data_IF_152719948904
#
_entry.id   IF_152719948904
#
_cell.length_a   1.000
_cell.length_b   1.000
_cell.length_c   1.000
_cell.angle_alpha   90.00
_cell.angle_beta   90.00
_cell.angle_gamma   90.00
#
_symmetry.space_group_name_H-M   'P 1'
#
loop_
_entity.id
_entity.type
_entity.pdbx_description
1 polymer ?
#
# COMPACT_ATOMS: atom_id res chain seq x y z
N UNK A 1 8.43 -2.84 -7.06
CA UNK A 1 8.54 -1.21 -7.78
C UNK A 1 7.35 -0.78 -7.53
N UNK A 2 6.84 0.69 -7.39
CA UNK A 2 5.61 0.51 -8.05
C UNK A 2 6.09 1.12 -9.13
N UNK A 3 4.77 1.08 -10.27
CA UNK A 3 4.83 1.66 -11.84
C UNK A 3 3.68 1.88 -12.17
N UNK A 4 3.10 3.20 -12.67
CA UNK A 4 2.33 3.74 -12.91
C UNK A 4 1.94 3.28 -14.66
N UNK A 5 0.61 2.88 -14.77
CA UNK A 5 0.21 2.38 -16.27
C UNK A 5 0.45 3.69 -17.21
N UNK A 6 0.29 4.73 -16.75
CA UNK A 6 -0.31 5.68 -17.57
C UNK A 6 0.99 6.57 -18.66
N UNK A 7 2.42 5.62 -18.11
CA UNK A 7 3.35 5.89 -19.13
C UNK A 7 4.01 5.19 -20.34
N UNK A 8 4.05 5.98 -21.41
CA UNK A 8 4.26 4.98 -22.34
C UNK A 8 5.74 4.11 -22.05
N UNK A 9 5.66 3.37 -22.61
CA UNK A 9 6.49 1.99 -22.55
C UNK A 9 6.86 1.56 -20.95
N UNK A 10 5.46 0.93 -20.37
CA UNK A 10 5.34 0.93 -19.01
C UNK A 10 6.09 -0.55 -19.12
N UNK A 11 5.49 -1.20 -20.34
CA UNK A 11 5.43 -3.02 -20.70
C UNK A 11 7.10 -3.07 -20.57
N UNK A 12 7.79 -2.64 -21.56
CA UNK A 12 9.53 -2.67 -21.46
C UNK A 12 9.90 -2.01 -20.09
N UNK A 13 9.70 -1.73 -20.10
CA UNK A 13 10.14 -1.09 -18.35
C UNK A 13 10.20 -2.38 -17.27
N UNK A 14 8.80 -3.00 -17.67
CA UNK A 14 8.35 -3.73 -16.21
C UNK A 14 9.72 -5.25 -17.03
N UNK A 15 9.58 -5.25 -17.99
CA UNK A 15 10.31 -6.18 -18.41
C UNK A 15 11.97 -5.98 -18.58
N UNK A 16 12.50 -4.55 -18.42
CA UNK A 16 13.80 -4.90 -17.94
C UNK A 16 13.95 -4.85 -16.66
N UNK A 17 12.90 -4.23 -15.70
CA UNK A 17 12.92 -5.03 -13.78
C UNK A 17 12.94 -6.28 -13.86
N UNK A 18 11.99 -6.89 -14.24
CA UNK A 18 12.34 -8.44 -14.49
C UNK A 18 13.49 -9.12 -14.53
N UNK A 19 14.46 -8.82 -15.68
CA UNK A 19 15.42 -9.32 -16.59
C UNK A 19 16.38 -8.59 -15.22
N UNK A 20 16.43 -7.19 -14.64
CA UNK A 20 17.64 -7.25 -13.30
C UNK A 20 17.07 -7.86 -12.13
N UNK A 21 16.12 -8.79 -12.23
CA UNK A 21 15.53 -9.66 -11.38
C UNK A 21 15.04 -9.25 -9.55
N UNK A 22 14.16 -8.13 -10.15
CA UNK A 22 13.42 -6.74 -9.07
C UNK A 22 11.79 -8.26 -9.26
N UNK A 23 12.02 -8.74 -7.96
CA UNK A 23 10.82 -9.26 -7.40
C UNK A 23 9.62 -9.23 -7.58
N UNK A 24 9.10 -8.24 -7.65
CA UNK A 24 7.93 -7.91 -7.86
C UNK A 24 6.96 -6.05 -8.22
N UNK A 25 6.20 -6.09 -8.92
CA UNK A 25 5.67 -4.72 -9.37
C UNK A 25 4.60 -4.58 -9.13
N UNK A 26 3.94 -2.98 -8.39
CA UNK A 26 2.67 -2.86 -7.95
C UNK A 26 1.95 -1.63 -8.58
N UNK A 27 1.09 -1.87 -9.10
CA UNK A 27 0.20 -0.65 -9.50
C UNK A 27 -0.51 0.20 -8.53
N UNK A 28 -0.57 1.36 -8.36
CA UNK A 28 -1.34 2.29 -7.83
C UNK A 28 -2.65 2.55 -8.60
N UNK A 29 -3.77 2.35 -7.62
CA UNK A 29 -4.97 2.73 -8.01
C UNK A 29 -5.85 4.10 -6.90
N UNK A 30 -6.18 4.96 -7.15
CA UNK A 30 -6.15 6.25 -6.64
C UNK A 30 -7.75 6.52 -7.85
N UNK A 31 -7.82 7.54 -8.21
CA UNK A 31 -9.27 8.26 -9.42
C UNK A 31 -8.28 8.25 -10.51
N UNK A 32 -7.88 7.63 -10.72
CA UNK A 32 -7.18 7.24 -12.26
C UNK A 32 -7.44 6.07 -12.81
N UNK A 33 -6.16 5.69 -13.45
CA UNK A 33 -6.43 4.11 -14.32
C UNK A 33 -6.98 3.04 -12.92
N UNK A 34 -7.60 2.05 -13.77
CA UNK A 34 -8.06 0.84 -12.87
C UNK A 34 -6.30 -0.34 -12.95
N UNK A 35 -6.05 -0.41 -11.68
CA UNK A 35 -4.56 -1.32 -11.58
C UNK A 35 -5.45 -2.70 -11.77
N UNK A 36 -6.26 -3.27 -11.81
CA UNK A 36 -6.65 -4.94 -12.05
C UNK A 36 -6.13 -5.03 -13.83
N UNK A 37 -7.08 -3.63 -14.84
CA UNK A 37 -6.78 -3.89 -16.15
C UNK A 37 -5.40 -3.73 -16.37
N UNK A 38 -4.62 -2.72 -15.81
CA UNK A 38 -2.84 -2.59 -16.06
C UNK A 38 -2.28 -3.94 -16.03
N UNK A 39 -2.46 -4.66 -14.54
CA UNK A 39 -1.66 -5.36 -14.44
C UNK A 39 -2.11 -7.48 -15.03
N UNK A 40 -3.30 -7.49 -15.77
CA UNK A 40 -4.16 -8.56 -16.73
C UNK A 40 -2.82 -8.41 -17.61
N UNK A 41 -2.98 -6.63 -18.10
CA UNK A 41 -1.62 -6.74 -19.52
C UNK A 41 -0.09 -7.21 -19.16
N UNK A 42 0.18 -6.27 -17.64
CA UNK A 42 1.34 -7.02 -17.55
C UNK A 42 1.90 -8.69 -17.62
N UNK A 43 0.32 -9.46 -17.07
CA UNK A 43 0.57 -10.64 -16.79
C UNK A 43 0.46 -11.17 -17.76
N UNK A 44 0.30 -10.94 -19.31
CA UNK A 44 0.26 -11.75 -20.35
C UNK A 44 1.90 -11.40 -20.98
N UNK A 45 2.26 -10.64 -20.34
CA UNK A 45 4.19 -10.08 -20.81
C UNK A 45 5.02 -10.29 -20.31
N UNK A 46 4.71 -10.97 -18.69
CA UNK A 46 6.25 -11.42 -18.13
C UNK A 46 5.75 -12.68 -17.43
N UNK A 47 7.26 -12.96 -17.20
CA UNK A 47 7.08 -14.48 -16.74
C UNK A 47 7.36 -15.10 -15.31
N UNK A 48 7.88 -13.95 -14.59
CA UNK A 48 8.25 -14.30 -13.41
C UNK A 48 7.98 -13.32 -12.08
N UNK A 49 8.28 -11.98 -12.45
CA UNK A 49 7.94 -10.89 -11.72
C UNK A 49 6.72 -10.79 -11.14
N UNK A 50 6.98 -10.95 -9.98
CA UNK A 50 5.54 -10.84 -8.99
C UNK A 50 4.69 -9.23 -9.23
N UNK A 51 3.12 -9.51 -9.16
CA UNK A 51 2.50 -8.68 -10.00
C UNK A 51 1.15 -8.00 -8.84
N UNK A 52 0.99 -7.28 -8.17
CA UNK A 52 0.23 -5.97 -7.10
C UNK A 52 -0.34 -5.14 -7.54
N UNK A 53 -1.72 -5.08 -6.31
CA UNK A 53 -2.06 -3.83 -6.24
C UNK A 53 -1.45 -2.67 -5.26
N UNK A 54 -1.55 -1.69 -5.53
CA UNK A 54 -0.75 -0.97 -4.51
C UNK A 54 -1.99 0.66 -3.94
N UNK A 55 -2.92 0.40 -3.65
CA UNK A 55 -3.81 -0.54 -3.40
C UNK A 55 -5.48 -0.32 -4.22
N UNK A 56 -6.40 -1.49 -3.96
CA UNK A 56 -7.60 -1.58 -4.79
C UNK A 56 -8.60 -0.88 -3.33
N UNK A 57 -8.90 0.12 -3.52
CA UNK A 57 -9.81 0.41 -2.46
C UNK A 57 -11.31 -0.16 -2.27
N UNK A 58 -11.49 -0.42 -0.84
CA UNK A 58 -12.68 -0.84 -0.56
C UNK A 58 -13.43 -0.41 -0.84
N UNK A 59 -14.98 -1.48 -1.31
CA UNK A 59 -16.30 -0.53 -2.07
C UNK A 59 -15.85 0.11 -3.40
N UNK A 60 -15.38 0.22 -3.58
CA UNK A 60 -14.55 0.51 -5.26
C UNK A 60 -15.78 -0.67 -6.05
N UNK A 61 -15.57 -1.51 -5.58
CA UNK A 61 -16.03 -3.27 -6.34
C UNK A 61 -16.70 -4.33 -5.27
N UNK A 62 -18.11 -4.63 -5.68
CA UNK A 62 -18.37 -5.52 -4.42
C UNK A 62 -17.06 -6.68 -4.41
N UNK A 63 -16.94 -7.60 -2.99
CA UNK A 63 -16.19 -8.77 -2.50
C UNK A 63 -16.05 -9.86 -3.53
N UNK A 64 -17.51 -9.59 -3.96
CA UNK A 64 -17.37 -10.65 -4.67
C UNK A 64 -16.61 -10.65 -6.10
N UNK A 65 -16.90 -9.65 -7.20
CA UNK A 65 -16.02 -9.19 -7.96
C UNK A 65 -14.98 -8.89 -7.68
N UNK A 66 -14.23 -8.33 -6.67
CA UNK A 66 -12.82 -8.59 -6.27
C UNK A 66 -12.65 -9.69 -6.88
N UNK A 67 -13.13 -10.63 -6.00
CA UNK A 67 -12.31 -11.93 -5.69
C UNK A 67 -12.23 -12.82 -6.44
N UNK A 68 -13.50 -12.76 -7.95
CA UNK A 68 -13.10 -13.23 -9.20
C UNK A 68 -12.04 -12.77 -9.81
N UNK A 69 -12.01 -11.19 -10.02
CA UNK A 69 -10.77 -10.66 -10.70
C UNK A 69 -9.97 -10.70 -9.83
N UNK A 70 -9.34 -11.31 -9.29
CA UNK A 70 -8.21 -11.60 -8.25
C UNK A 70 -7.79 -13.14 -9.09
N UNK A 71 -8.77 -14.09 -8.91
CA UNK A 71 -8.16 -15.21 -9.13
C UNK A 71 -8.25 -15.22 -10.79
N UNK A 72 -9.02 -15.04 -11.03
CA UNK A 72 -8.26 -14.33 -12.83
C UNK A 72 -7.31 -13.81 -12.87
N UNK A 73 -6.49 -12.89 -12.53
CA UNK A 73 -5.43 -12.66 -12.63
C UNK A 73 -4.29 -13.49 -11.64
N UNK A 74 -4.66 -14.40 -10.92
CA UNK A 74 -3.98 -15.75 -10.37
C UNK A 74 -3.67 -16.36 -11.40
N UNK A 75 -4.57 -16.79 -12.07
CA UNK A 75 -4.59 -17.52 -13.50
C UNK A 75 -3.89 -17.30 -14.90
N UNK A 76 -3.77 -15.81 -14.92
CA UNK A 76 -3.75 -15.06 -15.95
C UNK A 76 -1.87 -15.11 -16.01
N UNK A 77 -1.69 -14.85 -14.89
CA UNK A 77 0.15 -14.68 -14.19
C UNK A 77 1.12 -15.45 -13.36
N UNK A 78 0.37 -17.02 -13.55
CA UNK A 78 0.77 -18.32 -13.26
C UNK A 78 1.11 -18.12 -11.64
N UNK A 79 0.08 -18.01 -11.04
CA UNK A 79 -0.21 -17.63 -9.44
C UNK A 79 1.52 -16.87 -9.16
N UNK A 80 1.17 -15.09 -9.61
CA UNK A 80 2.08 -14.41 -9.29
C UNK A 80 1.69 -13.39 -8.98
N UNK A 81 0.21 -13.32 -8.75
CA UNK A 81 -0.71 -12.19 -8.43
C UNK A 81 -0.73 -11.65 -6.92
N UNK A 82 -0.67 -11.09 -6.42
CA UNK A 82 -1.00 -10.18 -4.96
C UNK A 82 -2.12 -9.20 -4.62
N UNK A 83 -3.02 -9.62 -4.10
CA UNK A 83 -3.81 -8.30 -3.51
C UNK A 83 -3.56 -7.54 -2.83
N UNK A 84 -3.35 -6.34 -2.99
CA UNK A 84 -3.54 -5.07 -2.42
C UNK A 84 -4.58 -4.29 -2.30
N UNK A 85 -4.56 -4.29 -0.93
CA UNK A 85 -5.98 -3.31 -0.19
C UNK A 85 -6.87 -2.53 0.33
N UNK A 86 -6.89 -1.48 0.58
CA UNK A 86 -7.09 -0.34 1.20
C UNK A 86 -8.57 0.19 1.37
N UNK A 87 -8.76 0.24 2.63
CA UNK A 87 -9.96 1.46 2.80
C UNK A 87 -10.13 2.68 2.15
N UNK A 88 -9.15 3.50 1.78
CA UNK A 88 -8.83 4.70 1.38
C UNK A 88 -9.67 5.59 2.02
N UNK A 89 -10.33 6.84 2.03
CA UNK A 89 -10.88 7.86 2.65
C UNK A 89 -12.19 8.26 2.54
N UNK A 90 -12.99 8.84 3.56
CA UNK A 90 -14.58 9.34 3.26
C UNK A 90 -14.45 10.51 1.28
N UNK A 91 -13.22 11.31 1.64
CA UNK A 91 -13.98 12.34 0.55
C UNK A 91 -13.32 11.04 -1.09
N UNK A 92 -12.77 9.95 -1.41
CA UNK A 92 -12.78 9.24 -2.15
C UNK A 92 -13.65 8.57 -2.17
N UNK A 93 -14.23 7.60 -1.02
CA UNK A 93 -15.47 6.82 -1.35
C UNK A 93 -16.38 7.28 -1.38
N UNK A 94 -17.02 8.51 -0.65
CA UNK A 94 -18.47 9.28 -1.02
C UNK A 94 -18.44 9.95 -2.07
N UNK A 95 -17.31 10.81 -2.40
CA UNK A 95 -17.15 12.20 -3.65
C UNK A 95 -17.06 11.33 -4.69
N UNK A 96 -16.22 10.11 -4.82
CA UNK A 96 -16.11 9.51 -6.60
C UNK A 96 -16.44 8.07 -6.46
N UNK A 97 -16.76 7.66 -5.67
CA UNK A 97 -17.30 6.21 -5.70
C UNK A 97 -18.55 6.17 -5.64
N UNK A 98 -19.30 7.51 -4.68
CA UNK A 98 -20.41 6.93 -4.47
C UNK A 98 -20.81 6.41 -3.26
N UNK A 99 -20.08 5.83 -2.81
CA UNK A 99 -19.93 4.97 -1.31
C UNK A 99 -19.45 5.02 0.13
N UNK A 100 -20.78 5.14 0.52
CA UNK A 100 -20.60 5.69 2.07
C UNK A 100 -19.14 4.94 2.86
N UNK A 101 -18.53 5.63 3.61
CA UNK A 101 -16.81 5.54 4.26
C UNK A 101 -17.72 5.72 5.40
N UNK A 102 -18.25 3.68 6.07
CA UNK A 102 -18.18 3.27 7.23
C UNK A 102 -17.62 2.41 7.82
N UNK A 103 -17.02 2.16 8.71
CA UNK A 103 -16.69 0.54 9.76
C UNK A 103 -15.64 0.04 8.79
N UNK A 104 -14.46 0.82 8.52
CA UNK A 104 -13.48 0.65 8.15
C UNK A 104 -12.70 -0.54 8.11
N UNK A 105 -12.78 -0.86 9.63
CA UNK A 105 -11.98 -2.27 9.89
C UNK A 105 -13.36 -3.46 9.48
N UNK A 106 -13.96 -3.62 9.62
CA UNK A 106 -15.22 -4.15 9.68
C UNK A 106 -15.15 -4.64 8.30
N UNK A 107 -15.24 -3.40 7.38
CA UNK A 107 -15.61 -3.62 6.00
C UNK A 107 -14.16 -4.53 4.97
N UNK A 108 -13.00 -4.06 6.06
CA UNK A 108 -11.90 -4.79 5.73
C UNK A 108 -11.38 -5.95 5.46
N UNK A 109 -12.02 -6.49 7.07
CA UNK A 109 -12.62 -7.79 7.55
C UNK A 109 -13.59 -8.78 6.51
N UNK A 110 -14.52 -8.41 6.38
CA UNK A 110 -15.61 -8.72 5.83
C UNK A 110 -15.41 -9.40 3.70
N UNK A 111 -14.47 -7.86 3.84
CA UNK A 111 -14.33 -8.05 2.35
C UNK A 111 -13.35 -9.33 1.88
N UNK A 112 -12.09 -9.36 3.10
CA UNK A 112 -11.12 -10.55 2.95
C UNK A 112 -11.53 -12.02 3.45
N UNK A 113 -12.47 -12.09 4.44
CA UNK A 113 -13.35 -13.43 4.70
C UNK A 113 -14.39 -13.51 3.06
N UNK A 114 -15.28 -12.76 2.62
CA UNK A 114 -15.87 -12.73 1.28
C UNK A 114 -14.40 -13.61 -0.18
N UNK A 115 -13.60 -12.85 -0.07
CA UNK A 115 -12.60 -12.86 -0.87
C UNK A 115 -12.23 -14.50 -0.54
N UNK A 116 -11.55 -15.32 0.38
CA UNK A 116 -11.33 -16.25 0.65
C UNK A 116 -12.54 -17.42 0.30
N UNK A 117 -13.85 -17.44 0.79
CA UNK A 117 -15.24 -18.14 0.90
C UNK A 117 -15.14 -17.87 -1.19
N UNK A 118 -15.19 -17.15 -1.77
CA UNK A 118 -14.92 -17.47 -3.17
C UNK A 118 -14.10 -18.16 -3.75
N UNK A 119 -12.64 -17.41 -3.34
CA UNK A 119 -11.04 -18.70 -3.35
C UNK A 119 -11.79 -20.42 -3.20
N UNK A 120 -12.20 -20.47 -2.34
CA UNK A 120 -12.53 -21.88 -1.74
C UNK A 120 -13.74 -22.66 -2.76
N UNK A 121 -14.42 -21.70 -3.46
CA UNK A 121 -15.33 -22.69 -4.11
C UNK A 121 -16.77 -22.89 -3.42
N UNK A 122 -17.53 -23.16 -4.19
CA UNK A 122 -19.08 -23.79 -3.48
C UNK A 122 -19.79 -22.39 -3.25
N UNK A 123 -20.92 -22.34 -2.55
CA UNK A 123 -22.04 -21.77 -2.81
C UNK A 123 -21.79 -20.47 -1.64
N UNK A 124 -21.46 -18.89 -2.36
CA UNK A 124 -21.84 -18.10 -1.50
C UNK A 124 -22.50 -17.43 -0.59
N UNK A 125 -22.43 -17.64 0.62
CA UNK A 125 -23.12 -17.34 1.48
C UNK A 125 -22.26 -16.33 2.48
N UNK A 126 -22.39 -15.58 3.51
CA UNK A 126 -22.20 -14.20 4.30
C UNK A 126 -22.78 -13.26 4.88
N UNK A 127 -23.01 -14.12 6.23
CA UNK A 127 -23.76 -12.96 7.28
C UNK A 127 -22.72 -12.18 8.10
N UNK A 128 -22.55 -11.07 6.97
CA UNK A 128 -21.55 -9.86 8.23
C UNK A 128 -22.26 -8.86 9.08
N UNK A 129 -22.11 -7.50 9.21
CA UNK A 129 -22.38 -6.20 9.32
C UNK A 129 -22.18 -5.65 8.57
N UNK A 130 -21.90 -5.24 7.20
CA UNK A 130 -21.30 -4.79 6.09
C UNK A 130 -22.35 -5.59 5.20
N UNK A 131 -22.00 -6.55 4.96
CA UNK A 131 -22.40 -7.44 4.18
C UNK A 131 -23.13 -8.29 4.07
N UNK A 132 -23.97 -8.83 3.34
CA UNK A 132 -24.73 -9.93 3.29
C UNK A 132 -24.88 -10.57 2.21
N UNK A 133 -24.56 -12.27 2.22
CA UNK A 133 -25.25 -12.21 0.57
C UNK A 133 -25.67 -14.06 0.53
N UNK A 134 -26.83 -14.04 0.09
CA UNK A 134 -27.63 -12.95 -0.81
C UNK A 134 -28.00 -12.06 -0.12
N UNK A 135 -28.46 -11.51 0.00
CA UNK A 135 -29.38 -10.21 0.72
C UNK A 135 -30.50 -10.59 0.80
N UNK A 136 -30.73 -10.71 2.04
CA UNK A 136 -32.55 -10.94 2.15
C UNK A 136 -33.58 -10.43 2.16
N UNK A 137 -34.59 -11.04 2.31
CA UNK A 137 -35.88 -10.47 1.50
C UNK A 137 -35.54 -10.07 -0.22
N UNK A 138 -34.90 -10.38 -0.77
CA UNK A 138 -34.35 -10.80 -1.89
C UNK A 138 -34.70 -11.63 -3.05
N UNK A 139 -34.36 -11.88 -4.63
CA UNK A 139 -34.67 -12.64 -5.11
C UNK A 139 -33.51 -13.41 -5.57
N UNK A 140 -32.44 -13.00 -4.80
CA UNK A 140 -31.00 -13.24 -4.92
C UNK A 140 -30.43 -15.03 -4.42
N UNK A 141 -30.13 -15.74 -4.85
CA UNK A 141 -29.83 -16.99 -4.52
C UNK A 141 -28.17 -17.04 -4.13
N UNK A 142 -27.39 -17.67 -3.41
CA UNK A 142 -26.35 -18.10 -3.40
C UNK A 142 -25.50 -19.03 -4.76
N UNK A 143 -25.02 -17.71 -5.63
CA UNK A 143 -24.45 -18.61 -6.06
C UNK A 143 -22.47 -19.40 -6.15
N UNK A 144 -22.26 -20.81 -6.78
CA UNK A 144 -21.02 -20.94 -6.68
C UNK A 144 -19.97 -20.36 -7.77
N UNK A 145 -19.05 -19.70 -7.46
CA UNK A 145 -17.96 -19.30 -8.63
C UNK A 145 -17.66 -20.89 -9.47
N UNK A 146 -17.64 -20.48 -11.29
CA UNK A 146 -17.15 -21.06 -11.96
C UNK A 146 -15.59 -21.12 -12.04
N UNK A 147 -14.99 -20.18 -11.57
CA UNK A 147 -13.91 -20.02 -11.32
C UNK A 147 -13.32 -21.65 -10.94
N UNK A 148 -11.80 -22.21 -10.93
CA UNK A 148 -11.25 -23.57 -10.33
C UNK A 148 -10.96 -22.76 -8.90
N UNK A 149 -10.91 -23.48 -7.47
CA UNK A 149 -10.71 -23.40 -6.16
C UNK A 149 -9.04 -22.70 -6.62
N UNK A 150 -8.46 -21.71 -5.86
CA UNK A 150 -7.35 -20.94 -5.56
C UNK A 150 -6.98 -20.91 -4.31
N UNK A 151 -5.82 -19.75 -4.44
CA UNK A 151 -5.28 -19.26 -3.33
C UNK A 151 -5.30 -17.58 -4.04
N UNK A 152 -5.62 -16.91 -3.44
CA UNK A 152 -5.02 -15.18 -3.31
C UNK A 152 -4.75 -14.63 -1.83
N UNK A 153 -2.94 -14.34 -2.09
CA UNK A 153 -2.49 -13.79 -1.01
C UNK A 153 -3.20 -12.44 -0.73
N UNK A 154 -3.57 -11.69 0.11
CA UNK A 154 -3.98 -10.43 0.39
C UNK A 154 -3.04 -9.72 1.13
N UNK A 155 -3.04 -8.24 0.85
CA UNK A 155 -2.03 -7.62 1.62
C UNK A 155 -2.77 -6.33 1.70
N UNK A 156 -2.62 -6.10 3.13
CA UNK A 156 -3.68 -4.71 3.87
C UNK A 156 -2.68 -3.43 3.88
N UNK A 157 -3.08 -2.43 3.22
CA UNK A 157 -2.45 -1.54 3.60
C UNK A 157 -3.09 -0.32 4.97
N UNK A 158 -2.32 -0.69 6.20
CA UNK A 158 -3.26 -0.01 7.45
C UNK A 158 -2.28 0.58 7.93
N UNK A 159 -2.48 1.90 8.82
CA UNK A 159 -1.52 2.75 9.12
C UNK A 159 -2.88 2.62 11.08
N UNK A 160 -4.09 2.32 11.45
CA UNK A 160 -4.29 2.62 12.63
C UNK A 160 -4.06 1.27 13.59
N UNK A 161 -4.18 1.06 14.58
CA UNK A 161 -4.20 -0.16 15.26
C UNK A 161 -5.10 -0.73 15.20
N UNK A 162 -6.28 -1.07 15.13
CA UNK A 162 -7.26 -1.76 14.98
C UNK A 162 -7.15 -2.46 13.12
N UNK A 163 -7.17 -1.61 12.43
CA UNK A 163 -6.82 -2.29 11.20
C UNK A 163 -5.61 -3.11 11.21
N UNK A 164 -4.29 -2.52 11.30
CA UNK A 164 -3.19 -2.99 12.10
C UNK A 164 -3.31 -4.70 12.62
N UNK A 165 -4.26 -4.77 13.55
CA UNK A 165 -4.07 -6.11 14.45
C UNK A 165 -5.37 -6.91 13.73
N UNK A 166 -6.14 -6.28 12.64
CA UNK A 166 -6.66 -7.25 11.75
C UNK A 166 -5.93 -7.76 10.88
N UNK A 167 -5.12 -6.55 10.73
CA UNK A 167 -4.21 -7.22 9.62
C UNK A 167 -3.62 -8.30 9.78
N UNK A 168 -2.62 -8.50 10.89
CA UNK A 168 -2.15 -9.61 11.89
C UNK A 168 -2.47 -10.83 11.83
N UNK A 169 -3.70 -10.44 11.92
CA UNK A 169 -4.49 -11.68 12.42
C UNK A 169 -5.11 -12.49 10.91
N UNK A 170 -5.67 -11.63 9.98
CA UNK A 170 -6.13 -12.24 8.86
C UNK A 170 -5.53 -11.56 7.53
N UNK A 171 -4.50 -11.46 7.56
CA UNK A 171 -3.73 -11.08 5.66
C UNK A 171 -2.33 -11.80 5.83
N UNK A 172 -1.96 -11.73 4.55
CA UNK A 172 -0.61 -12.81 4.08
C UNK A 172 0.30 -11.52 4.15
N UNK A 173 0.19 -9.95 3.64
CA UNK A 173 0.98 -9.41 4.11
C UNK A 173 -0.02 -7.88 4.47
N UNK A 174 1.48 -6.76 5.12
CA UNK A 174 1.35 -5.29 5.18
C UNK A 174 1.55 -4.77 4.49
N UNK A 175 1.34 -3.34 3.59
CA UNK A 175 1.89 -2.27 3.25
C UNK A 175 1.59 -0.84 3.93
N UNK A 176 2.81 -1.15 4.59
CA UNK A 176 3.70 0.11 5.46
C UNK A 176 3.65 1.43 5.39
N UNK A 177 2.72 2.18 4.60
CA UNK A 177 2.90 3.72 4.31
C UNK A 177 3.44 4.71 5.41
N UNK A 178 4.39 5.61 5.72
CA UNK A 178 5.16 6.14 6.95
C UNK A 178 5.97 5.54 7.57
N UNK A 179 6.09 4.30 7.25
CA UNK A 179 7.19 3.78 8.03
C UNK A 179 8.41 4.08 8.60
N UNK A 180 8.38 4.10 9.53
CA UNK A 180 9.90 4.61 10.29
C UNK A 180 10.83 3.72 11.03
N UNK A 181 11.70 2.95 10.53
CA UNK A 181 12.51 2.11 11.14
C UNK A 181 12.79 2.07 12.50
N UNK A 182 12.94 3.12 12.65
CA UNK A 182 13.63 3.75 14.14
C UNK A 182 12.35 3.36 15.43
N UNK A 183 10.83 3.85 14.73
CA UNK A 183 9.97 3.92 15.59
C UNK A 183 8.71 2.09 15.21
N UNK A 184 9.78 0.93 14.54
CA UNK A 184 8.48 0.15 14.15
C UNK A 184 7.57 -0.22 14.98
N UNK A 185 7.86 -0.10 16.24
CA UNK A 185 6.60 -0.87 17.26
C UNK A 185 5.33 0.01 17.39
N UNK A 186 5.22 0.67 16.93
CA UNK A 186 4.48 1.87 16.78
C UNK A 186 3.55 0.85 15.49
N UNK A 187 3.88 0.14 14.96
CA UNK A 187 3.34 -0.49 13.67
C UNK A 187 3.34 -1.84 13.89
N UNK A 188 4.55 -2.60 14.78
CA UNK A 188 4.73 -4.01 14.39
C UNK A 188 3.85 -4.68 16.02
N UNK A 189 3.56 -3.53 17.22
CA UNK A 189 2.77 -4.23 18.27
C UNK A 189 1.80 -4.89 18.02
N UNK A 190 0.35 -3.51 16.84
CA UNK A 190 -0.44 -3.91 16.93
C UNK A 190 -0.67 -5.41 16.28
N UNK A 191 0.19 -5.05 14.93
CA UNK A 191 0.48 -6.35 14.21
C UNK A 191 0.20 -7.83 14.79
N UNK A 192 1.77 -7.75 15.39
CA UNK A 192 2.05 -8.90 16.32
C UNK A 192 0.82 -9.05 17.05
N UNK A 193 0.11 -8.42 18.03
CA UNK A 193 -0.77 -8.79 18.62
C UNK A 193 -1.67 -9.73 18.01
N UNK A 194 -2.21 -9.08 16.70
CA UNK A 194 -3.52 -9.52 15.49
C UNK A 194 -2.43 -11.14 15.07
N UNK A 195 -1.86 -11.44 14.76
CA UNK A 195 -1.11 -12.26 14.48
C UNK A 195 -0.94 -13.49 15.76
N UNK A 196 -0.52 -13.41 16.90
CA UNK A 196 -0.57 -13.91 18.12
C UNK A 196 -1.74 -14.27 18.44
N UNK A 197 -2.94 -13.13 18.42
CA UNK A 197 -4.48 -13.85 18.44
C UNK A 197 -4.92 -15.19 17.36
N UNK A 198 -3.99 -15.59 16.10
CA UNK A 198 -4.31 -16.78 15.81
C UNK A 198 -2.91 -17.50 15.40
N UNK A 199 -2.43 -17.72 16.53
CA UNK A 199 -1.35 -18.82 16.46
C UNK A 199 -0.37 -18.50 15.50
N UNK A 200 0.07 -16.91 15.04
CA UNK A 200 0.75 -17.10 14.27
C UNK A 200 1.76 -16.02 14.80
N UNK A 201 3.06 -15.47 14.00
CA UNK A 201 4.00 -14.32 14.25
C UNK A 201 4.22 -13.41 13.08
N UNK A 202 4.78 -12.43 12.85
CA UNK A 202 5.23 -11.52 12.15
C UNK A 202 6.08 -11.91 10.82
N UNK A 203 6.76 -12.82 11.12
CA UNK A 203 7.23 -13.86 10.02
C UNK A 203 6.60 -14.66 9.28
N UNK A 204 5.33 -14.65 9.51
CA UNK A 204 4.05 -15.55 8.40
C UNK A 204 3.43 -14.29 7.64
N UNK A 205 3.97 -12.98 8.06
CA UNK A 205 3.67 -12.08 7.01
C UNK A 205 5.38 -11.11 5.89
N UNK A 206 4.26 -11.15 4.64
CA UNK A 206 5.16 -10.45 3.85
C UNK A 206 5.12 -8.48 4.48
N UNK A 207 6.55 -8.10 5.00
CA UNK A 207 6.26 -7.09 5.66
C UNK A 207 6.85 -5.54 4.59
N UNK A 208 5.85 -5.14 3.85
CA UNK A 208 6.38 -4.29 3.38
C UNK A 208 5.91 -2.86 3.11
N UNK A 209 7.35 -2.23 3.04
CA UNK A 209 7.43 -0.87 3.43
C UNK A 209 8.18 0.11 2.19
N UNK A 210 6.78 0.64 1.16
CA UNK A 210 6.42 1.30 0.30
C UNK A 210 7.57 2.95 0.76
N UNK A 211 8.83 2.97 0.11
CA UNK A 211 9.31 4.28 -0.13
C UNK A 211 9.77 5.07 -1.23
N UNK A 212 10.07 6.08 -1.23
CA UNK A 212 10.55 7.34 -2.01
C UNK A 212 12.31 6.80 -2.38
N UNK A 213 13.15 6.44 -3.55
CA UNK A 213 13.88 6.30 -3.28
C UNK A 213 14.54 7.11 -4.07
N UNK A 214 15.69 8.13 -3.84
CA UNK A 214 16.55 8.69 -5.22
C UNK A 214 17.91 9.33 -4.28
N UNK A 215 19.08 8.72 -5.10
CA UNK A 215 20.32 8.62 -4.85
C UNK A 215 20.74 9.73 -5.23
N UNK A 216 21.84 10.58 -5.14
CA UNK A 216 22.47 11.41 -5.13
C UNK A 216 24.24 11.26 -4.98
N UNK A 217 25.02 12.16 -5.74
CA UNK A 217 26.27 11.67 -5.76
C UNK A 217 27.06 12.94 -4.89
N UNK A 218 26.40 13.57 -4.25
CA UNK A 218 26.71 14.67 -3.18
C UNK A 218 25.64 14.69 -2.12
N UNK A 219 25.98 16.07 -0.79
CA UNK A 219 25.32 15.53 0.22
C UNK A 219 24.15 17.10 -0.01
N UNK A 220 25.00 18.20 -0.71
CA UNK A 220 23.91 19.08 -0.67
C UNK A 220 22.46 18.95 -1.88
N UNK A 221 22.90 18.29 -2.70
CA UNK A 221 21.56 17.90 -3.71
C UNK A 221 20.42 16.40 -2.93
N UNK A 222 21.51 15.45 -1.99
CA UNK A 222 20.75 14.66 -1.40
C UNK A 222 19.56 15.63 -0.07
N UNK A 223 20.60 16.43 0.95
CA UNK A 223 19.43 17.34 1.68
C UNK A 223 18.86 18.30 1.04
N UNK A 224 18.51 18.70 -0.30
CA UNK A 224 17.97 19.16 -0.80
C UNK A 224 16.54 18.39 -1.29
N UNK A 225 17.03 17.41 -1.72
CA UNK A 225 16.03 16.14 -2.38
C UNK A 225 15.04 16.04 -0.79
N UNK A 226 15.50 15.13 0.13
CA UNK A 226 15.40 15.34 1.33
C UNK A 226 14.26 16.33 2.22
N UNK A 227 14.30 17.40 1.77
CA UNK A 227 13.61 18.60 2.18
C UNK A 227 12.20 18.52 1.19
N UNK A 228 12.71 18.52 -0.04
CA UNK A 228 11.60 18.67 -1.04
C UNK A 228 10.13 17.02 -0.44
N UNK A 229 10.86 15.89 -0.15
CA UNK A 229 10.03 14.63 0.29
C UNK A 229 9.16 15.14 1.65
N UNK A 230 10.03 16.16 2.62
CA UNK A 230 9.23 16.42 3.59
C UNK A 230 8.08 17.44 3.06
N UNK A 231 8.52 18.33 1.66
CA UNK A 231 7.64 19.02 1.79
C UNK A 231 6.33 18.75 0.94
N UNK A 232 6.54 17.84 0.41
CA UNK A 232 5.30 16.52 0.12
C UNK A 232 4.11 16.05 1.11
N UNK A 233 4.61 15.99 2.43
CA UNK A 233 3.67 15.31 3.17
C UNK A 233 2.52 16.48 4.18
N UNK A 234 3.15 17.86 3.16
CA UNK A 234 2.17 19.03 3.81
C UNK A 234 0.74 19.12 3.25
N UNK A 235 0.44 18.18 2.00
CA UNK A 235 -0.68 17.74 1.37
C UNK A 235 -1.39 16.32 1.97
N UNK A 236 -0.72 15.77 2.20
CA UNK A 236 -1.12 14.85 2.98
C UNK A 236 -1.72 15.18 4.37
N UNK A 237 -0.78 16.09 5.27
CA UNK A 237 -1.35 16.21 6.30
C UNK A 237 -2.27 17.17 6.54
N UNK A 238 -2.02 17.64 5.81
CA UNK A 238 -3.23 18.89 5.43
C UNK A 238 -4.99 18.91 4.62
N UNK A 239 -4.90 18.15 3.76
CA UNK A 239 -5.70 17.70 2.73
C UNK A 239 -6.57 16.30 2.94
N UNK A 240 -6.10 15.50 3.31
CA UNK A 240 -6.34 13.84 3.42
C UNK A 240 -7.60 13.56 4.09
N UNK A 241 -7.55 14.41 5.19
CA UNK A 241 -9.29 14.36 5.93
C UNK A 241 -9.86 15.45 6.40
N UNK A 242 -11.16 14.89 6.44
CA UNK A 242 -11.99 16.44 6.79
C UNK A 242 -12.13 16.69 8.28
N UNK A 243 -11.09 16.04 8.83
CA UNK A 243 -11.41 15.96 10.29
C UNK A 243 -9.79 15.49 11.14
N UNK A 244 -9.44 16.15 11.85
CA UNK A 244 -8.54 15.65 12.79
C UNK A 244 -8.53 13.69 12.94
N UNK A 245 -9.69 13.68 12.96
CA UNK A 245 -9.91 12.18 13.04
C UNK A 245 -10.09 11.18 12.11
N UNK A 246 -9.97 11.86 10.83
CA UNK A 246 -10.34 10.66 9.58
C UNK A 246 -9.25 10.91 8.88
N UNK A 247 -7.68 11.51 9.33
CA UNK A 247 -6.57 11.80 8.42
C UNK A 247 -5.19 10.58 9.44
N UNK A 248 -5.72 9.38 8.60
CA UNK A 248 -5.06 7.82 9.10
C UNK A 248 -3.60 8.15 9.19
N UNK A 249 -3.20 9.62 8.32
CA UNK A 249 -1.72 9.88 8.22
C UNK A 249 -1.25 10.56 9.23
N UNK A 250 -2.16 11.88 9.68
CA UNK A 250 -1.89 12.42 11.08
C UNK A 250 -2.21 11.74 12.26
N UNK A 251 -3.15 10.44 12.34
CA UNK A 251 -2.57 9.75 13.57
C UNK A 251 -1.62 8.74 13.97
N UNK A 252 -1.05 8.08 13.00
CA UNK A 252 0.15 7.86 12.12
C UNK A 252 1.57 8.39 12.62
N UNK A 253 1.36 9.62 12.15
CA UNK A 253 2.98 10.72 12.34
C UNK A 253 2.74 11.20 14.20
N UNK A 254 1.48 11.62 14.03
CA UNK A 254 1.34 11.47 16.02
C UNK A 254 1.82 10.40 16.66
N UNK A 255 1.34 9.42 16.53
CA UNK A 255 2.30 8.02 17.19
C UNK A 255 3.90 8.01 17.07
N UNK A 256 4.08 8.48 16.39
CA UNK A 256 5.35 8.72 15.73
C UNK A 256 6.31 9.92 16.68
N UNK A 257 5.39 10.08 17.30
CA UNK A 257 6.26 11.46 18.44
C UNK A 257 5.91 12.64 17.50
N UNK A 258 5.02 13.36 16.14
CA UNK A 258 5.45 14.41 15.70
C UNK A 258 4.16 15.03 15.80
N UNK A 259 3.44 14.96 16.64
CA UNK A 259 2.03 15.12 17.01
C UNK A 259 1.63 16.71 16.89
N UNK A 260 2.48 17.86 17.73
CA UNK A 260 2.38 18.94 17.67
C UNK A 260 3.09 19.35 16.28
N UNK A 261 3.87 18.98 15.55
CA UNK A 261 4.70 19.57 14.10
C UNK A 261 3.12 19.50 13.19
N UNK A 262 2.55 18.37 13.34
CA UNK A 262 1.82 17.83 12.37
C UNK A 262 0.32 18.44 12.49
N UNK A 263 -0.06 18.77 14.01
CA UNK A 263 -1.39 19.55 14.16
C UNK A 263 -0.89 20.89 13.54
N UNK A 264 0.08 21.76 13.61
CA UNK A 264 0.82 23.36 13.35
C UNK A 264 0.78 23.37 11.83
N UNK A 265 0.93 21.92 11.06
CA UNK A 265 1.35 21.95 9.60
C UNK A 265 -0.24 21.90 8.90
N UNK A 266 -1.01 21.33 9.63
CA UNK A 266 -2.21 20.83 9.07
C UNK A 266 -3.51 22.40 9.61
N UNK A 267 -2.80 23.44 10.55
CA UNK A 267 -3.50 24.65 10.87
C UNK A 267 -3.10 25.51 9.72
N UNK A 268 -1.74 25.62 9.56
CA UNK A 268 -1.27 26.67 8.57
C UNK A 268 -2.31 26.33 6.94
N UNK A 269 -1.79 24.83 7.05
CA UNK A 269 -2.60 24.28 5.45
C UNK A 269 -4.39 24.93 5.51
N UNK A 270 -4.98 24.28 6.37
CA UNK A 270 -6.37 24.85 6.66
C UNK A 270 -6.85 26.19 6.21
N UNK A 271 -5.75 27.16 6.94
CA UNK A 271 -5.92 28.68 6.80
C UNK A 271 -4.95 29.51 5.27
N UNK A 272 -4.55 28.26 4.88
CA UNK A 272 -4.33 28.73 3.12
C UNK A 272 -3.31 29.00 3.15
N UNK A 273 -2.34 28.89 4.26
CA UNK A 273 -0.77 29.18 4.50
C UNK A 273 0.07 28.47 3.93
N UNK A 274 -0.05 27.72 2.40
CA UNK A 274 0.69 26.38 1.84
C UNK A 274 2.17 26.34 1.97
N UNK A 275 2.57 27.47 1.79
CA UNK A 275 4.40 27.52 1.53
C UNK A 275 4.94 27.42 2.90
N UNK A 276 4.68 28.14 4.30
CA UNK A 276 4.51 27.95 5.42
C UNK A 276 4.14 26.86 6.41
N UNK A 277 2.79 25.81 5.95
CA UNK A 277 2.71 24.60 5.81
C UNK A 277 3.86 23.64 5.38
N UNK A 278 4.31 24.12 4.46
CA UNK A 278 5.72 23.02 3.92
C UNK A 278 6.71 23.34 4.43
N UNK A 279 7.37 24.34 4.70
CA UNK A 279 8.54 25.02 5.67
C UNK A 279 8.04 24.19 6.68
N UNK A 280 6.70 24.25 7.65
CA UNK A 280 6.37 23.67 8.72
C UNK A 280 6.57 21.95 8.96
N UNK A 281 6.69 21.41 7.93
CA UNK A 281 6.51 19.68 7.68
C UNK A 281 8.47 19.58 8.47
N UNK A 282 8.08 18.62 9.73
CA UNK A 282 9.59 18.42 10.10
C UNK A 282 10.37 17.24 9.05
N UNK A 283 11.52 18.12 8.79
CA UNK A 283 12.70 16.97 7.79
C UNK A 283 13.00 15.54 7.88
N UNK A 284 12.87 15.16 9.37
CA UNK A 284 12.96 13.93 9.78
C UNK A 284 11.79 12.60 8.48
N UNK A 285 10.52 13.59 8.37
CA UNK A 285 9.43 13.15 7.82
C UNK A 285 9.99 12.58 6.63
N UNK A 286 10.65 13.13 5.75
CA UNK A 286 11.34 13.44 4.74
C UNK A 286 12.49 12.09 4.56
N UNK A 287 13.17 12.32 5.83
CA UNK A 287 14.36 11.28 5.62
C UNK A 287 14.64 9.97 6.26
N UNK A 288 13.46 10.15 6.89
CA UNK A 288 13.49 8.82 7.45
C UNK A 288 12.35 7.76 6.89
N UNK A 289 10.94 8.24 6.57
CA UNK A 289 10.26 6.84 5.75
C UNK A 289 10.95 6.76 4.54
N UNK A 290 11.53 7.31 4.21
CA UNK A 290 12.35 7.42 2.75
C UNK A 290 13.79 6.93 2.52
N UNK A 291 14.72 6.46 0.95
CA UNK A 291 15.77 5.86 0.69
C UNK A 291 16.06 6.96 -0.31
N UNK A 292 16.28 8.60 0.28
CA UNK A 292 16.97 9.70 0.11
C UNK A 292 17.96 10.07 0.17
N UNK A 293 19.33 10.24 -0.48
CA UNK A 293 20.45 10.62 -0.16
C UNK A 293 21.47 9.80 -0.63
N UNK A 294 22.74 10.36 0.12
CA UNK A 294 24.26 10.06 -1.34
C UNK A 294 24.05 8.31 -1.03
N UNK A 295 24.47 7.37 -1.70
CA UNK A 295 24.74 5.99 -1.86
C UNK A 295 25.41 5.06 -0.34
N UNK A 296 26.09 5.64 -0.18
CA UNK A 296 26.09 5.21 1.54
C UNK A 296 24.88 5.52 2.56
N UNK A 297 24.64 6.58 2.37
CA UNK A 297 23.00 6.95 3.42
C UNK A 297 22.19 6.05 3.29
N UNK A 298 21.74 5.51 1.91
CA UNK A 298 20.93 5.13 1.44
C UNK A 298 21.09 3.53 1.84
N UNK A 299 22.17 2.68 1.35
CA UNK A 299 22.74 1.40 1.97
C UNK A 299 22.47 1.30 3.61
N UNK A 300 23.01 2.32 4.04
CA UNK A 300 22.24 2.67 6.11
C UNK A 300 21.16 2.46 5.92
N UNK A 301 20.16 3.44 5.61
CA UNK A 301 18.80 3.02 5.83
C UNK A 301 18.21 1.69 5.43
N UNK A 302 18.99 1.12 4.29
CA UNK A 302 18.18 -0.27 3.93
C UNK A 302 18.95 -0.62 4.82
N UNK A 303 19.82 -0.99 5.42
CA UNK A 303 20.18 -1.82 6.87
C UNK A 303 18.83 -1.68 7.70
N UNK A 304 18.85 -0.19 7.90
CA UNK A 304 18.17 -0.16 9.46
C UNK A 304 16.31 -0.73 8.91
N UNK A 305 15.78 -0.75 7.74
CA UNK A 305 14.61 -1.33 7.10
C UNK A 305 14.47 -2.66 7.79
N UNK A 306 15.84 -3.41 6.73
CA UNK A 306 16.25 -4.74 7.33
C UNK A 306 16.25 -5.24 9.19
N UNK A 307 17.21 -4.93 9.71
CA UNK A 307 17.18 -4.65 10.72
C UNK A 307 15.80 -4.44 11.99
N UNK A 308 14.94 -3.76 11.36
CA UNK A 308 13.86 -3.40 12.03
C UNK A 308 12.61 -4.64 11.17
N UNK A 309 12.93 -5.61 10.51
CA UNK A 309 12.00 -6.86 10.01
C UNK A 309 11.50 -6.31 8.63
N UNK A 310 11.42 -5.27 7.98
CA UNK A 310 10.72 -5.25 6.98
C UNK A 310 11.40 -6.64 5.42
N UNK A 311 10.52 -7.33 5.22
CA UNK A 311 10.96 -7.94 3.99
C UNK A 311 11.32 -8.05 3.01
N UNK A 312 10.16 -6.74 2.40
CA UNK A 312 10.34 -6.28 0.95
C UNK A 312 10.03 -4.74 0.65
N UNK A 313 11.15 -3.85 0.24
CA UNK A 313 11.38 -2.62 -0.40
C UNK A 313 10.48 -2.14 -1.02
N UNK A 314 9.19 -1.56 -1.06
CA UNK A 314 8.65 -1.27 -1.95
C UNK A 314 8.86 0.12 -3.00
N UNK A 315 9.98 0.07 -3.43
CA UNK A 315 10.97 1.34 -4.53
C UNK A 315 9.54 2.27 -5.09
N UNK A 316 9.60 3.10 -4.98
CA UNK A 316 8.76 4.59 -5.50
C UNK A 316 10.21 5.28 -6.18
N UNK A 317 10.40 5.49 -7.82
CA UNK A 317 11.30 6.55 -8.02
C UNK A 317 10.52 7.18 -9.19
N UNK A 318 11.06 8.21 -8.89
CA UNK A 318 10.93 9.47 -10.11
C UNK A 318 11.80 9.76 -11.58
N UNK A 319 11.27 10.11 -12.76
CA UNK A 319 11.68 10.96 -13.70
C UNK A 319 11.58 9.39 -14.75
N UNK A 320 12.24 9.81 -16.15
CA UNK A 320 11.90 9.03 -17.12
C UNK A 320 12.59 7.64 -16.88
N UNK A 321 12.12 6.38 -17.52
CA UNK A 321 12.51 5.28 -16.72
C UNK A 321 14.22 4.73 -16.84
N UNK A 322 14.96 5.42 -17.67
CA UNK A 322 16.21 5.26 -17.64
C UNK A 322 16.30 5.49 -16.06
N UNK A 323 16.20 6.92 -15.91
CA UNK A 323 16.33 7.10 -14.73
C UNK A 323 16.09 6.44 -13.41
N UNK A 324 14.90 5.78 -13.42
CA UNK A 324 14.16 4.80 -12.35
C UNK A 324 15.03 3.49 -12.64
N UNK A 325 15.14 2.83 -13.90
CA UNK A 325 16.41 1.82 -13.88
C UNK A 325 17.32 1.84 -13.34
N UNK A 326 18.77 3.22 -14.03
CA UNK A 326 19.48 3.06 -12.99
C UNK A 326 19.29 3.03 -11.28
N UNK A 327 18.31 4.25 -11.06
CA UNK A 327 18.00 3.96 -9.17
C UNK A 327 17.61 2.73 -8.99
N UNK A 328 17.30 2.11 -9.26
CA UNK A 328 16.70 0.45 -8.86
C UNK A 328 17.79 -0.25 -9.45
N UNK A 329 18.77 -0.20 -10.34
CA UNK A 329 19.60 -1.23 -10.46
C UNK A 329 20.75 -0.93 -9.12
N UNK A 330 21.05 0.47 -8.53
CA UNK A 330 22.06 1.08 -7.71
C UNK A 330 21.30 0.17 -6.29
N UNK A 331 19.85 0.36 -6.25
CA UNK A 331 19.15 -0.28 -5.07
C UNK A 331 19.81 -1.73 -4.97
N UNK A 332 19.60 -2.28 -5.73
CA UNK A 332 19.41 -3.80 -6.24
C UNK A 332 21.09 -4.07 -5.53
N UNK A 333 22.15 -3.02 -6.26
CA UNK A 333 23.58 -3.83 -5.62
C UNK A 333 23.96 -2.95 -4.29
N UNK A 334 22.87 -2.45 -3.87
CA UNK A 334 23.04 -2.13 -2.01
C UNK A 334 22.38 -2.88 -1.06
N UNK A 335 21.08 -3.96 -1.72
CA UNK A 335 20.28 -4.65 -1.41
C UNK A 335 21.19 -6.32 -1.08
N UNK A 336 22.36 -6.21 -2.08
CA UNK A 336 22.90 -7.54 -1.51
C UNK A 336 23.91 -7.91 -0.48
#
# INVERSE_FOLDING_TARGET
>A
MVVEPRLPGALEFVGELERLGVSSVWVPEVWGYDALTALAFLAARTERIGLGTFVVQLGSRSPALLATSALSLQVLSGERFRLGIGVSGPRVMEGWHGVRFRRPVQTTRETIEIVRAVARGGPLRYEGQVYELPLPDSRGRALSPLTAPGHVPVYVAAMGPANLELTGAVADGWLGNAFIPESAEVFFAPLRAGAESRGRTLADLDLVAPVAVEIHDDEAAAAAARRRHADGYAFTIGAMGSSAGENFYNAAFTRLGFGAQIARVAELWQSGRREEARAAVPLELGALTNLVGTRAHVAQRLDRYREAGITTVLAKSEGGFDAQLATVTTLLELAR
#
